data_IF_154522592089
#
_entry.id   IF_154522592089
#
_cell.length_a   1.000
_cell.length_b   1.000
_cell.length_c   1.000
_cell.angle_alpha   90.00
_cell.angle_beta   90.00
_cell.angle_gamma   90.00
#
_symmetry.space_group_name_H-M   'P 1'
#
loop_
_entity.id
_entity.type
_entity.pdbx_description
1 polymer ?
#
# COMPACT_ATOMS: atom_id res chain seq x y z
N UNK A 1 -31.76 13.69 -58.45
CA UNK A 1 -33.09 14.41 -58.15
C UNK A 1 -33.95 14.43 -56.94
N UNK A 2 -34.32 15.63 -56.63
CA UNK A 2 -34.97 16.27 -55.40
C UNK A 2 -36.55 16.39 -56.22
N UNK A 3 -37.18 15.90 -55.39
CA UNK A 3 -38.72 16.14 -54.80
C UNK A 3 -39.24 15.87 -53.54
N UNK A 4 -39.77 16.22 -53.08
CA UNK A 4 -40.56 17.90 -52.67
C UNK A 4 -41.66 17.64 -52.96
N UNK A 5 -42.86 17.14 -51.78
CA UNK A 5 -44.22 17.36 -51.97
C UNK A 5 -44.36 16.21 -50.48
N UNK A 6 -44.65 17.22 -49.12
CA UNK A 6 -45.83 18.45 -48.87
C UNK A 6 -47.17 17.34 -48.56
N UNK A 7 -47.14 17.67 -46.82
CA UNK A 7 -48.55 17.12 -46.44
C UNK A 7 -49.90 17.68 -46.19
N UNK A 8 -51.01 17.33 -46.34
CA UNK A 8 -51.84 17.81 -45.49
C UNK A 8 -52.01 18.00 -44.54
N UNK A 9 -52.51 19.25 -44.00
CA UNK A 9 -52.83 20.23 -42.49
C UNK A 9 -54.42 19.69 -41.93
N UNK A 10 -53.92 19.41 -40.61
CA UNK A 10 -55.40 19.56 -39.73
C UNK A 10 -56.46 19.06 -39.50
N UNK A 11 -57.31 19.00 -38.70
CA UNK A 11 -57.49 19.48 -37.57
C UNK A 11 -57.85 18.33 -36.25
N UNK A 12 -57.62 19.24 -34.94
CA UNK A 12 -58.09 18.43 -33.84
C UNK A 12 -57.64 18.72 -32.65
N UNK A 13 -57.87 19.92 -32.07
CA UNK A 13 -57.67 20.39 -30.67
C UNK A 13 -58.79 20.45 -29.56
N UNK A 14 -58.50 19.07 -28.96
CA UNK A 14 -59.48 20.11 -27.78
C UNK A 14 -59.29 18.16 -26.93
N UNK A 15 -59.80 18.54 -25.60
CA UNK A 15 -59.42 17.28 -24.45
C UNK A 15 -58.65 17.71 -23.42
N UNK A 16 -58.40 18.41 -22.64
CA UNK A 16 -57.82 17.95 -21.67
C UNK A 16 -58.44 17.74 -20.52
N UNK A 17 -57.59 16.57 -19.73
CA UNK A 17 -57.96 15.29 -19.03
C UNK A 17 -56.61 15.54 -17.98
N UNK A 18 -57.03 15.77 -17.08
CA UNK A 18 -55.84 15.78 -15.66
C UNK A 18 -55.36 13.95 -15.33
N UNK A 19 -54.90 13.50 -15.97
CA UNK A 19 -53.81 11.63 -15.82
C UNK A 19 -53.30 12.24 -14.83
N UNK A 20 -53.82 11.56 -13.69
CA UNK A 20 -52.97 11.83 -12.14
C UNK A 20 -51.71 10.96 -12.58
N UNK A 21 -50.86 11.60 -12.82
CA UNK A 21 -49.22 11.35 -12.60
C UNK A 21 -48.70 10.95 -11.38
N UNK A 22 -49.03 9.65 -10.56
CA UNK A 22 -48.39 9.70 -9.79
C UNK A 22 -46.93 9.61 -9.55
N UNK A 23 -46.44 10.17 -8.71
CA UNK A 23 -44.71 10.30 -8.05
C UNK A 23 -44.10 9.09 -8.59
N UNK A 24 -43.20 8.97 -9.14
CA UNK A 24 -42.35 7.82 -8.79
C UNK A 24 -41.45 8.80 -8.04
N UNK A 25 -41.26 8.37 -6.65
CA UNK A 25 -40.54 8.96 -5.53
C UNK A 25 -38.72 8.47 -6.72
N UNK A 26 -38.14 9.45 -6.38
CA UNK A 26 -37.29 9.46 -6.50
C UNK A 26 -36.26 8.59 -4.96
N UNK A 27 -36.32 7.26 -5.61
CA UNK A 27 -35.69 6.21 -4.42
C UNK A 27 -34.72 6.81 -3.88
N UNK A 28 -34.86 6.93 -2.50
CA UNK A 28 -33.02 6.91 -1.83
C UNK A 28 -32.97 5.89 -2.33
N UNK A 29 -31.73 6.29 -2.78
CA UNK A 29 -30.20 5.13 -3.27
C UNK A 29 -30.03 4.45 -1.74
N UNK A 30 -29.87 3.73 -1.12
CA UNK A 30 -29.31 3.62 -0.52
C UNK A 30 -28.07 4.27 -0.03
N UNK A 31 -27.80 4.91 0.78
CA UNK A 31 -25.93 4.97 0.58
C UNK A 31 -25.36 3.78 0.98
N UNK A 32 -24.53 3.88 0.48
CA UNK A 32 -23.22 2.45 0.05
C UNK A 32 -22.75 3.05 1.99
N UNK A 33 -23.00 1.49 2.89
CA UNK A 33 -22.15 1.48 3.77
C UNK A 33 -20.47 2.31 3.52
N UNK A 34 -20.77 3.03 4.00
CA UNK A 34 -19.40 4.07 4.52
C UNK A 34 -18.07 2.73 4.91
N UNK A 35 -17.46 2.26 4.03
CA UNK A 35 -16.35 1.22 4.37
C UNK A 35 -16.13 1.68 5.44
N UNK A 36 -15.37 0.16 6.88
CA UNK A 36 -15.52 0.70 7.86
C UNK A 36 -14.11 1.38 7.96
N UNK A 37 -13.54 2.09 9.15
CA UNK A 37 -11.82 2.46 9.41
C UNK A 37 -10.75 1.49 8.52
N UNK A 38 -11.57 0.37 9.29
CA UNK A 38 -10.82 -1.38 9.20
C UNK A 38 -10.46 -1.82 7.80
N UNK A 39 -11.40 -1.67 6.94
CA UNK A 39 -11.69 -1.57 5.61
C UNK A 39 -10.57 -0.74 4.87
N UNK A 40 -10.53 0.55 5.47
CA UNK A 40 -9.45 1.36 4.44
C UNK A 40 -8.04 1.22 4.97
N UNK A 41 -7.72 0.06 5.83
CA UNK A 41 -6.30 -0.29 6.51
C UNK A 41 -5.93 -1.43 5.60
N UNK A 42 -7.07 -1.76 4.43
CA UNK A 42 -6.57 -2.59 4.12
C UNK A 42 -5.83 -2.36 2.61
N UNK A 43 -5.45 -0.84 2.08
CA UNK A 43 -4.42 -0.34 1.73
C UNK A 43 -3.29 -0.54 2.71
N UNK A 44 -2.45 -1.18 3.06
CA UNK A 44 -1.38 -1.47 3.99
C UNK A 44 -0.63 0.10 3.03
N UNK A 45 0.08 0.83 4.67
CA UNK A 45 0.65 1.85 4.04
C UNK A 45 2.08 1.57 3.19
N UNK A 46 1.74 2.10 1.97
CA UNK A 46 2.84 1.55 1.28
C UNK A 46 4.40 2.37 1.81
N UNK A 47 5.57 1.50 2.19
CA UNK A 47 6.38 2.86 2.78
C UNK A 47 6.89 3.13 1.63
N UNK A 48 6.68 4.15 1.00
CA UNK A 48 7.74 5.09 0.14
C UNK A 48 8.75 5.09 -0.51
N UNK A 49 9.74 3.54 -0.46
CA UNK A 49 11.07 3.45 -0.70
C UNK A 49 10.34 2.75 -2.29
N UNK A 50 11.32 2.83 -3.66
CA UNK A 50 11.03 1.85 -4.58
C UNK A 50 12.11 0.96 -4.21
N UNK A 51 11.88 -0.58 -4.82
CA UNK A 51 13.20 -1.04 -4.78
C UNK A 51 14.02 -0.79 -5.66
N UNK A 52 15.78 -0.61 -5.57
CA UNK A 52 16.55 -0.84 -6.51
C UNK A 52 16.48 -1.59 -7.39
N UNK A 53 16.58 -1.19 -8.95
CA UNK A 53 16.39 -2.11 -10.09
C UNK A 53 17.68 -3.03 -10.08
N UNK A 54 18.71 -3.11 -9.74
CA UNK A 54 19.38 -4.07 -9.75
C UNK A 54 19.13 -4.80 -8.78
N UNK A 55 18.86 -4.61 -7.81
CA UNK A 55 18.33 -5.73 -6.66
C UNK A 55 17.14 -6.37 -7.11
N UNK A 56 16.49 -6.00 -7.96
CA UNK A 56 15.18 -6.42 -8.50
C UNK A 56 15.52 -7.77 -9.80
N UNK A 57 16.36 -7.15 -10.17
CA UNK A 57 17.07 -8.16 -11.35
C UNK A 57 17.60 -9.06 -11.03
N UNK A 58 19.14 -8.90 -9.43
CA UNK A 58 19.66 -9.78 -8.74
C UNK A 58 18.82 -11.18 -8.02
N UNK A 59 17.85 -11.10 -7.69
CA UNK A 59 16.51 -11.13 -7.42
C UNK A 59 15.47 -12.49 -8.48
N UNK A 60 15.59 -12.13 -9.41
CA UNK A 60 14.84 -12.77 -10.67
C UNK A 60 16.14 -13.46 -11.45
N UNK A 61 17.37 -12.99 -11.46
CA UNK A 61 18.53 -14.33 -12.05
C UNK A 61 18.24 -15.46 -11.16
N UNK A 62 18.85 -15.07 -9.69
CA UNK A 62 19.12 -16.42 -8.72
C UNK A 62 18.00 -16.91 -8.48
N UNK A 63 17.02 -16.09 -8.37
CA UNK A 63 15.56 -16.86 -7.71
C UNK A 63 13.90 -16.95 -8.15
N UNK A 64 14.39 -16.68 -9.56
CA UNK A 64 13.21 -16.59 -10.44
C UNK A 64 12.19 -16.19 -10.21
N UNK A 65 11.00 -16.96 -10.43
CA UNK A 65 9.54 -16.20 -9.77
C UNK A 65 8.92 -15.80 -8.40
N UNK A 66 9.89 -17.05 -7.67
CA UNK A 66 10.42 -16.73 -6.38
C UNK A 66 10.75 -14.75 -5.55
N UNK A 67 12.29 -15.10 -6.47
CA UNK A 67 12.44 -13.67 -6.33
C UNK A 67 11.74 -12.54 -6.93
N UNK A 68 11.54 -12.56 -8.11
CA UNK A 68 9.96 -11.55 -8.65
C UNK A 68 8.90 -11.36 -7.70
N UNK A 69 8.54 -11.98 -7.02
CA UNK A 69 7.05 -12.18 -6.20
C UNK A 69 7.81 -11.57 -4.77
N UNK A 70 9.08 -11.82 -4.24
CA UNK A 70 9.44 -10.99 -3.06
C UNK A 70 9.66 -9.71 -3.25
N UNK A 71 10.29 -9.45 -4.93
CA UNK A 71 10.66 -8.20 -5.20
C UNK A 71 9.22 -7.44 -5.14
N UNK A 72 8.04 -7.49 -5.77
CA UNK A 72 6.70 -7.33 -5.45
C UNK A 72 6.17 -6.85 -4.25
N UNK A 73 6.18 -8.06 -3.60
CA UNK A 73 5.68 -7.41 -1.62
C UNK A 73 7.00 -7.00 -1.17
N UNK A 74 7.80 -6.43 -1.32
CA UNK A 74 8.92 -6.00 -0.39
C UNK A 74 8.21 -4.88 0.56
N UNK A 75 8.06 -3.53 -0.32
CA UNK A 75 7.59 -2.70 -0.07
C UNK A 75 6.15 -2.77 1.25
N UNK A 76 5.19 -3.46 1.16
CA UNK A 76 3.92 -3.90 1.47
C UNK A 76 4.64 -5.39 3.04
N UNK A 77 5.18 -5.42 2.69
CA UNK A 77 6.26 -6.66 4.10
C UNK A 77 6.63 -5.66 4.50
N UNK A 78 7.69 -4.36 4.61
CA UNK A 78 8.06 -3.72 5.11
C UNK A 78 7.13 -2.60 5.95
N UNK A 79 5.99 -2.41 5.50
CA UNK A 79 5.48 -1.36 5.48
C UNK A 79 4.23 -2.29 7.19
N UNK A 80 4.04 -3.67 6.95
CA UNK A 80 3.50 -4.16 8.16
C UNK A 80 4.47 -4.25 9.01
N UNK A 81 5.49 -4.36 8.69
CA UNK A 81 6.48 -4.69 10.02
C UNK A 81 6.83 -2.73 10.51
N UNK A 82 6.76 -1.70 9.78
CA UNK A 82 6.90 -0.47 10.38
C UNK A 82 5.62 -0.24 11.38
N UNK A 83 4.40 -0.71 10.54
CA UNK A 83 3.06 -0.27 11.23
C UNK A 83 3.49 -1.08 13.15
N UNK A 84 4.08 -2.34 13.03
CA UNK A 84 3.57 -3.48 14.33
C UNK A 84 4.90 -2.90 14.92
N UNK A 85 6.34 -2.34 15.06
CA UNK A 85 7.26 -2.53 15.37
C UNK A 85 7.57 -0.46 15.94
N UNK A 86 6.50 0.06 15.01
CA UNK A 86 6.68 1.55 15.37
C UNK A 86 7.67 2.22 14.88
N UNK A 87 8.98 1.65 13.76
CA UNK A 87 10.11 2.59 13.43
C UNK A 87 9.89 3.52 12.40
N UNK A 88 10.52 4.75 12.45
CA UNK A 88 10.49 5.67 11.35
C UNK A 88 11.37 5.00 10.26
N UNK A 89 11.67 5.57 9.09
CA UNK A 89 12.33 5.79 7.89
C UNK A 89 13.32 6.58 8.44
N UNK A 90 14.75 6.69 8.78
CA UNK A 90 15.65 7.30 8.66
C UNK A 90 16.97 7.22 7.62
N UNK A 91 16.57 7.13 5.93
CA UNK A 91 17.02 7.33 5.29
C UNK A 91 17.10 6.72 3.93
N UNK A 92 17.60 6.44 2.63
CA UNK A 92 17.53 5.81 1.74
C UNK A 92 17.62 4.31 1.64
N UNK A 93 16.83 3.55 1.04
CA UNK A 93 16.84 2.01 1.15
C UNK A 93 18.48 1.74 0.07
N UNK A 94 19.05 1.21 1.10
CA UNK A 94 20.29 0.39 0.45
C UNK A 94 19.88 -1.23 0.28
N UNK A 95 20.64 -1.78 -0.67
CA UNK A 95 20.41 -3.19 -0.91
C UNK A 95 22.05 -4.09 -1.19
N UNK A 96 21.82 -5.24 -0.45
CA UNK A 96 23.20 -6.24 -1.11
C UNK A 96 22.79 -6.88 -2.29
N UNK A 97 23.56 -8.28 -2.46
CA UNK A 97 23.15 -9.36 -3.45
C UNK A 97 21.74 -9.64 -2.51
N UNK A 98 21.65 -10.12 -1.25
CA UNK A 98 20.67 -10.85 -0.75
C UNK A 98 19.57 -10.19 -0.40
N UNK A 99 19.70 -9.17 0.25
CA UNK A 99 18.65 -8.57 0.86
C UNK A 99 18.11 -6.79 0.90
N UNK A 100 17.04 -5.81 0.76
CA UNK A 100 17.06 -4.97 1.34
C UNK A 100 17.65 -4.64 2.57
N UNK A 101 18.09 -3.16 2.99
CA UNK A 101 18.03 -2.70 4.01
C UNK A 101 17.67 -1.08 3.98
N UNK A 102 16.55 -1.11 5.26
CA UNK A 102 16.02 0.51 5.34
C UNK A 102 16.61 0.79 6.51
N UNK A 103 17.39 1.96 6.21
CA UNK A 103 17.88 2.91 7.43
C UNK A 103 15.91 2.73 8.63
N UNK A 104 16.41 2.75 9.49
CA UNK A 104 15.09 3.50 10.75
C UNK A 104 15.71 3.91 12.06
N UNK A 105 14.52 4.60 12.52
CA UNK A 105 14.59 5.16 14.00
C UNK A 105 14.01 4.52 15.16
N UNK A 106 14.10 3.64 15.75
CA UNK A 106 12.91 3.14 16.67
C UNK A 106 12.29 4.32 17.20
N UNK A 107 11.09 3.77 18.01
CA UNK A 107 10.19 4.45 18.21
C UNK A 107 10.93 5.06 19.58
N UNK A 108 11.88 5.19 20.46
CA UNK A 108 13.06 5.17 21.29
C UNK A 108 14.03 6.51 20.77
N UNK A 109 14.43 6.73 19.52
CA UNK A 109 14.44 6.81 18.59
C UNK A 109 15.95 6.49 18.35
N UNK A 110 16.69 5.44 18.91
CA UNK A 110 18.21 4.99 18.88
C UNK A 110 17.91 4.15 16.85
N UNK A 111 19.32 4.56 16.47
CA UNK A 111 19.19 3.82 15.05
C UNK A 111 19.41 2.09 14.73
N UNK A 112 18.45 2.10 13.70
CA UNK A 112 18.65 0.64 13.69
C UNK A 112 18.09 0.47 12.37
N UNK A 113 17.72 -0.72 11.65
CA UNK A 113 17.81 -1.35 10.23
C UNK A 113 16.82 -2.27 10.41
N UNK A 114 15.44 -1.82 9.33
CA UNK A 114 14.75 -3.26 8.56
C UNK A 114 15.34 -3.71 7.66
N UNK A 115 16.05 -5.33 7.44
CA UNK A 115 16.57 -6.29 6.73
C UNK A 115 14.89 -6.86 6.34
N UNK A 116 15.47 -7.04 5.08
CA UNK A 116 14.05 -7.97 4.36
C UNK A 116 14.77 -8.29 3.15
N UNK A 117 14.90 -9.50 3.45
CA UNK A 117 15.22 -11.01 2.58
C UNK A 117 14.48 -12.07 2.49
N UNK A 118 14.41 -12.87 0.58
CA UNK A 118 13.48 -13.70 0.80
C UNK A 118 14.31 -14.68 1.63
N UNK A 119 13.33 -15.61 2.22
CA UNK A 119 13.83 -16.81 3.43
C UNK A 119 13.91 -18.19 2.08
N UNK A 120 14.69 -18.66 1.98
CA UNK A 120 15.73 -19.86 0.92
C UNK A 120 16.22 -20.76 2.12
N UNK A 121 16.34 -21.93 1.57
CA UNK A 121 17.49 -23.12 2.33
C UNK A 121 18.73 -22.35 3.05
N UNK A 122 18.93 -21.60 2.54
CA UNK A 122 20.87 -20.53 2.78
C UNK A 122 20.28 -19.94 4.27
N UNK A 123 18.84 -19.49 3.66
CA UNK A 123 18.59 -17.64 4.69
C UNK A 123 17.50 -18.15 6.01
N UNK A 124 17.56 -19.61 6.16
CA UNK A 124 16.36 -20.23 6.51
C UNK A 124 16.78 -20.50 8.48
N UNK A 125 18.45 -20.71 8.34
CA UNK A 125 18.90 -20.90 9.72
C UNK A 125 19.24 -18.75 10.37
N UNK A 126 19.44 -18.30 9.92
CA UNK A 126 19.67 -16.93 10.02
C UNK A 126 19.07 -16.37 11.37
N UNK A 127 18.01 -16.23 11.36
CA UNK A 127 16.66 -15.71 12.24
C UNK A 127 17.11 -16.71 13.50
N UNK A 128 17.46 -17.79 13.61
CA UNK A 128 17.41 -18.69 14.79
C UNK A 128 18.74 -18.67 15.08
N UNK A 129 19.96 -18.48 14.54
CA UNK A 129 21.45 -18.58 15.11
C UNK A 129 21.59 -16.99 15.52
N UNK A 130 21.00 -15.92 15.08
CA UNK A 130 21.22 -14.83 15.70
C UNK A 130 20.33 -14.59 16.65
N UNK A 131 19.22 -15.08 16.98
CA UNK A 131 18.41 -15.62 18.26
C UNK A 131 19.23 -16.09 19.91
N UNK A 132 20.12 -17.18 19.04
CA UNK A 132 20.79 -17.88 19.94
C UNK A 132 21.76 -17.29 20.54
N UNK A 133 22.16 -16.65 19.70
CA UNK A 133 23.72 -15.79 20.12
C UNK A 133 23.92 -14.58 20.27
N UNK A 134 23.32 -14.10 20.46
CA UNK A 134 23.47 -12.38 20.53
C UNK A 134 23.70 -12.22 21.91
N UNK A 135 24.94 -11.38 22.30
CA UNK A 135 24.43 -10.66 23.53
C UNK A 135 24.69 -9.23 22.71
N UNK A 136 24.02 -8.10 22.90
CA UNK A 136 23.77 -6.60 22.46
C UNK A 136 24.15 -6.02 23.69
N UNK A 137 25.17 -4.86 23.17
CA UNK A 137 25.73 -4.10 24.38
C UNK A 137 25.01 -2.85 23.41
N UNK A 138 23.85 -2.44 23.83
CA UNK A 138 23.20 -0.82 23.88
C UNK A 138 24.03 0.19 24.46
N UNK A 139 24.72 0.36 24.40
CA UNK A 139 25.79 2.06 24.74
C UNK A 139 24.07 2.84 25.12
N UNK A 140 23.90 3.06 25.64
CA UNK A 140 22.33 4.50 25.66
C UNK A 140 23.59 5.16 25.96
N UNK A 141 23.84 6.16 24.99
CA UNK A 141 24.75 7.26 25.04
C UNK A 141 23.96 8.42 25.89
N UNK A 142 24.11 8.47 27.61
CA UNK A 142 23.32 9.53 28.14
C UNK A 142 23.53 10.55 27.53
N UNK A 143 22.70 11.68 26.36
CA UNK A 143 22.79 12.48 26.79
C UNK A 143 22.28 13.14 28.13
N UNK A 144 23.65 13.66 28.96
CA UNK A 144 23.45 14.63 30.23
C UNK A 144 22.62 15.77 29.70
N UNK A 145 21.53 15.99 30.04
CA UNK A 145 21.55 17.56 30.35
C UNK A 145 22.41 18.15 31.51
N UNK A 146 23.18 19.04 30.89
CA UNK A 146 23.43 19.86 31.96
C UNK A 146 22.49 21.18 32.10
N UNK A 147 22.26 20.98 32.78
CA UNK A 147 21.72 22.54 33.56
C UNK A 147 22.63 23.23 33.96
N UNK A 148 22.40 24.15 33.28
CA UNK A 148 23.30 25.74 34.07
C UNK A 148 22.85 26.15 34.02
#
# INVERSE_FOLDING_TARGET
MRDGARAPRGWGRDGSGPGRRTGRAAGDRPAEPRPCPSRMARMAPSVPFTVPARFAEGRRHYEGAAGAAFVAAAPAMAARRMERWSPRPDGRVRHGVAALVLPVRTGDGEQAVLKAQLRTEETAGEGAALRARWVWRVTRGRRGCRRG
#
